data_IF_589634347109
#
_entry.id   IF_589634347109
#
_cell.length_a   1.000
_cell.length_b   1.000
_cell.length_c   1.000
_cell.angle_alpha   90.00
_cell.angle_beta   90.00
_cell.angle_gamma   90.00
#
_symmetry.space_group_name_H-M   'P 1'
#
loop_
_entity.id
_entity.type
_entity.pdbx_description
1 polymer ?
#
# COMPACT_ATOMS: atom_id res chain seq x y z
N UNK A 1 62.70 35.15 -30.69
CA UNK A 1 61.17 34.56 -30.42
C UNK A 1 60.95 35.00 -29.34
N UNK A 2 59.61 35.55 -29.85
CA UNK A 2 58.72 36.22 -29.33
C UNK A 2 58.06 36.06 -28.34
N UNK A 3 57.72 36.66 -27.39
CA UNK A 3 57.16 36.14 -25.91
C UNK A 3 55.47 36.30 -25.86
N UNK A 4 55.18 36.72 -26.89
CA UNK A 4 53.61 36.70 -26.88
C UNK A 4 52.71 35.45 -27.58
N UNK A 5 53.55 34.43 -28.27
CA UNK A 5 52.86 33.36 -28.75
C UNK A 5 53.53 32.02 -27.73
N UNK A 6 54.15 32.01 -26.94
CA UNK A 6 53.77 31.22 -25.88
C UNK A 6 52.74 31.34 -24.47
N UNK A 7 52.17 32.44 -23.92
CA UNK A 7 51.09 32.78 -23.34
C UNK A 7 49.33 32.31 -24.64
N UNK A 8 49.08 32.33 -25.56
CA UNK A 8 48.10 31.87 -26.22
C UNK A 8 47.82 30.63 -26.19
N UNK A 9 49.28 29.74 -26.33
CA UNK A 9 48.84 28.05 -26.34
C UNK A 9 49.22 27.35 -24.48
N UNK A 10 48.92 28.30 -23.91
CA UNK A 10 48.64 27.51 -22.94
C UNK A 10 47.30 28.16 -22.45
N UNK A 11 46.74 29.00 -22.73
CA UNK A 11 45.36 29.36 -22.06
C UNK A 11 44.16 28.23 -23.03
N UNK A 12 45.00 28.03 -24.48
CA UNK A 12 43.87 27.34 -24.94
C UNK A 12 43.79 25.49 -24.33
N UNK A 13 45.11 25.62 -24.50
CA UNK A 13 45.45 23.79 -23.23
C UNK A 13 44.12 23.79 -22.21
N UNK A 14 44.46 24.89 -21.13
CA UNK A 14 43.22 24.50 -19.99
C UNK A 14 42.22 24.96 -20.30
N UNK A 15 41.72 26.20 -21.30
CA UNK A 15 39.92 25.87 -21.79
C UNK A 15 39.24 24.24 -22.23
N UNK A 16 40.57 23.72 -23.20
CA UNK A 16 40.00 22.27 -23.69
C UNK A 16 39.49 21.42 -22.27
N UNK A 17 40.75 21.24 -21.42
CA UNK A 17 40.87 20.53 -20.36
C UNK A 17 39.00 20.73 -19.07
N UNK A 18 39.11 21.89 -19.70
CA UNK A 18 37.60 22.65 -18.85
C UNK A 18 36.17 21.89 -19.59
N UNK A 19 36.45 21.78 -20.60
CA UNK A 19 34.83 21.29 -21.40
C UNK A 19 34.96 19.59 -21.36
N UNK A 20 36.64 18.75 -21.09
CA UNK A 20 36.04 17.48 -21.15
C UNK A 20 35.66 17.16 -19.32
N UNK A 21 35.79 18.01 -18.49
CA UNK A 21 35.33 17.84 -16.78
C UNK A 21 33.64 17.76 -16.73
N UNK A 22 32.94 17.96 -17.68
CA UNK A 22 31.08 18.60 -17.51
C UNK A 22 30.24 17.45 -18.34
N UNK A 23 31.18 16.53 -19.09
CA UNK A 23 30.15 14.97 -19.27
C UNK A 23 31.00 13.71 -18.19
N UNK A 24 30.40 14.44 -16.87
CA UNK A 24 30.68 13.49 -15.76
C UNK A 24 29.10 12.57 -16.12
N UNK A 25 29.22 11.73 -17.11
CA UNK A 25 27.44 10.96 -17.24
C UNK A 25 26.62 10.45 -16.06
N UNK A 26 25.98 11.06 -16.55
CA UNK A 26 24.59 10.28 -16.17
C UNK A 26 24.58 8.80 -16.28
N UNK A 27 25.37 7.98 -15.75
CA UNK A 27 25.65 6.62 -15.49
C UNK A 27 24.16 6.14 -15.52
N UNK A 28 23.23 6.54 -16.42
CA UNK A 28 21.68 5.41 -16.04
C UNK A 28 21.82 4.33 -15.12
N UNK A 29 21.51 4.72 -13.83
CA UNK A 29 21.68 3.22 -12.60
C UNK A 29 20.42 2.12 -13.67
N UNK A 30 20.90 1.20 -14.27
CA UNK A 30 20.14 0.11 -14.51
C UNK A 30 19.48 -0.80 -13.55
N UNK A 31 18.27 -1.03 -13.69
CA UNK A 31 17.52 -2.23 -12.27
C UNK A 31 17.18 -3.55 -12.99
N UNK A 32 18.56 -4.30 -12.71
CA UNK A 32 18.33 -5.56 -13.51
C UNK A 32 17.17 -6.23 -12.94
N UNK A 33 17.34 -6.12 -11.18
CA UNK A 33 16.67 -7.40 -10.37
C UNK A 33 16.29 -6.03 -9.61
N UNK A 34 15.16 -6.81 -8.40
CA UNK A 34 14.81 -5.99 -7.52
C UNK A 34 14.23 -7.04 -6.28
N UNK A 35 14.61 -7.33 -4.87
CA UNK A 35 14.48 -7.74 -3.78
C UNK A 35 13.43 -6.87 -3.40
N UNK A 36 11.76 -8.11 -2.88
CA UNK A 36 10.91 -7.32 -2.45
C UNK A 36 10.74 -7.72 -1.36
N UNK A 37 10.89 -6.86 -0.02
CA UNK A 37 10.67 -7.02 0.97
C UNK A 37 8.91 -6.81 1.83
N UNK A 38 8.08 -7.77 1.89
CA UNK A 38 7.13 -7.99 2.20
C UNK A 38 6.53 -8.24 3.63
N UNK A 39 6.36 -6.74 4.83
CA UNK A 39 6.03 -6.36 5.90
C UNK A 39 4.77 -8.08 6.62
N UNK A 40 4.44 -8.85 5.79
CA UNK A 40 3.20 -9.07 6.18
C UNK A 40 3.44 -10.56 5.66
N UNK A 41 2.18 -11.36 6.13
CA UNK A 41 2.11 -13.03 5.52
C UNK A 41 1.95 -12.80 4.18
N UNK A 42 1.66 -13.98 3.65
CA UNK A 42 1.80 -14.21 2.69
C UNK A 42 0.24 -14.60 2.31
N UNK A 43 -0.39 -14.08 0.64
CA UNK A 43 -1.73 -13.79 0.57
C UNK A 43 -2.18 -13.12 1.26
N UNK A 44 -1.68 -11.38 2.00
CA UNK A 44 -2.36 -10.27 2.52
C UNK A 44 -2.01 -9.38 1.22
N UNK A 45 -2.72 -8.08 1.13
CA UNK A 45 -2.68 -7.31 0.30
C UNK A 45 -0.78 -6.72 -0.23
N UNK A 46 0.12 -7.03 0.97
CA UNK A 46 1.21 -6.15 0.61
C UNK A 46 2.20 -7.77 -0.54
N UNK A 47 1.37 -8.89 -0.12
CA UNK A 47 2.25 -9.69 -0.76
C UNK A 47 1.47 -10.28 -2.01
N UNK A 48 0.18 -9.82 -2.31
CA UNK A 48 -0.44 -9.32 -3.47
C UNK A 48 0.12 -8.38 -4.76
N UNK A 49 0.52 -6.89 -3.74
CA UNK A 49 1.37 -6.21 -4.50
C UNK A 49 2.60 -6.27 -4.80
N UNK A 50 3.80 -6.74 -4.13
CA UNK A 50 5.10 -6.97 -4.26
C UNK A 50 4.90 -7.71 -5.68
N UNK A 51 3.62 -9.27 -5.14
CA UNK A 51 3.98 -10.25 -6.20
C UNK A 51 3.40 -9.62 -7.57
N UNK A 52 2.56 -8.89 -7.82
CA UNK A 52 1.53 -8.72 -8.85
C UNK A 52 2.96 -7.66 -10.02
N UNK A 53 3.35 -6.53 -9.69
CA UNK A 53 4.03 -5.61 -9.67
C UNK A 53 5.61 -6.92 -10.27
N UNK A 54 5.88 -7.51 -9.41
CA UNK A 54 6.68 -8.34 -9.62
C UNK A 54 6.28 -9.09 -11.10
N UNK A 55 5.53 -10.00 -11.14
CA UNK A 55 4.85 -10.28 -12.13
C UNK A 55 5.01 -9.88 -13.26
N UNK A 56 4.35 -8.30 -13.28
CA UNK A 56 3.78 -7.35 -14.35
C UNK A 56 5.71 -6.92 -14.97
N UNK A 57 6.64 -6.81 -14.30
CA UNK A 57 7.84 -6.23 -14.50
C UNK A 57 8.46 -7.64 -15.21
N UNK A 58 8.55 -8.87 -15.01
CA UNK A 58 9.00 -10.26 -15.52
C UNK A 58 8.31 -10.59 -16.98
N UNK A 59 7.22 -10.20 -16.80
CA UNK A 59 6.35 -10.48 -17.94
C UNK A 59 6.34 -9.62 -19.12
N UNK A 60 6.85 -8.16 -18.84
CA UNK A 60 7.12 -7.35 -20.16
C UNK A 60 8.42 -7.05 -20.16
N UNK A 61 9.16 -8.02 -20.03
CA UNK A 61 10.67 -8.29 -20.19
C UNK A 61 11.36 -6.79 -19.22
N UNK A 62 10.92 -6.02 -18.76
CA UNK A 62 11.41 -4.81 -18.37
C UNK A 62 12.18 -5.27 -17.10
N UNK A 63 12.56 -6.15 -16.30
CA UNK A 63 13.31 -6.33 -15.12
C UNK A 63 13.92 -8.39 -15.41
N UNK A 64 14.88 -8.72 -15.39
CA UNK A 64 15.66 -10.03 -15.66
C UNK A 64 15.34 -10.52 -14.44
N UNK A 65 15.26 -10.38 -12.94
CA UNK A 65 14.92 -11.33 -11.59
C UNK A 65 13.98 -10.65 -10.52
N UNK A 66 13.41 -11.41 -10.12
CA UNK A 66 12.49 -10.57 -8.53
C UNK A 66 12.95 -11.49 -8.01
N UNK A 67 13.13 -11.65 -6.60
CA UNK A 67 12.68 -12.34 -5.50
C UNK A 67 11.85 -11.39 -4.24
N UNK A 68 11.58 -12.41 -3.22
CA UNK A 68 10.03 -11.50 -2.57
C UNK A 68 10.91 -12.45 -0.94
N UNK A 69 10.80 -11.48 0.10
CA UNK A 69 10.65 -12.16 1.12
C UNK A 69 9.47 -11.58 2.09
N UNK A 70 9.20 -12.09 2.84
CA UNK A 70 8.40 -12.28 3.53
C UNK A 70 8.10 -11.96 5.10
N UNK A 71 8.11 -10.66 5.83
CA UNK A 71 9.04 -10.56 7.46
C UNK A 71 7.60 -10.16 8.03
N UNK A 72 6.93 -10.92 8.71
CA UNK A 72 5.55 -10.46 8.98
C UNK A 72 5.97 -10.26 10.63
N UNK A 73 5.36 -9.13 11.02
CA UNK A 73 5.56 -9.08 12.71
C UNK A 73 5.43 -7.63 13.10
N UNK A 74 4.54 -7.74 14.69
CA UNK A 74 4.57 -6.19 14.91
C UNK A 74 4.33 -5.04 13.61
N UNK A 75 2.74 -5.53 13.24
CA UNK A 75 1.96 -4.65 12.23
C UNK A 75 3.15 -4.17 10.88
N UNK A 76 3.87 -4.42 10.44
CA UNK A 76 5.39 -4.30 10.10
C UNK A 76 6.58 -3.83 10.37
N UNK A 77 6.42 -3.61 11.58
CA UNK A 77 7.37 -2.91 12.24
C UNK A 77 8.61 -3.59 12.41
N UNK A 78 8.42 -4.99 12.22
CA UNK A 78 9.94 -6.01 12.32
C UNK A 78 10.70 -5.98 10.78
N UNK A 79 9.89 -5.69 9.62
CA UNK A 79 10.32 -5.46 7.88
C UNK A 79 11.16 -4.48 8.44
N UNK A 80 10.53 -3.19 8.83
CA UNK A 80 11.07 -1.48 8.83
C UNK A 80 12.25 -1.53 9.19
N UNK A 81 12.27 -2.36 10.89
CA UNK A 81 13.50 -2.14 11.36
C UNK A 81 14.60 -2.66 10.97
N UNK A 82 14.43 -4.12 10.44
CA UNK A 82 15.66 -4.87 9.67
C UNK A 82 15.77 -4.17 8.21
N UNK A 83 14.98 -3.14 7.72
CA UNK A 83 15.85 -2.29 6.07
C UNK A 83 16.82 -1.43 6.83
N UNK A 84 15.95 -0.40 8.20
CA UNK A 84 16.86 0.44 8.08
C UNK A 84 18.12 0.00 8.69
N UNK A 85 17.76 -0.84 10.10
CA UNK A 85 19.29 -1.30 10.08
C UNK A 85 20.54 -2.06 9.64
N UNK A 86 20.00 -2.57 8.45
CA UNK A 86 20.95 -3.04 7.19
C UNK A 86 20.84 -2.50 6.27
N UNK A 87 20.44 -0.90 6.32
CA UNK A 87 20.47 -0.37 4.73
C UNK A 87 21.31 -0.15 3.53
N UNK A 88 22.56 -0.48 4.30
CA UNK A 88 23.68 -0.64 2.99
C UNK A 88 23.84 -1.61 2.77
N UNK A 89 23.24 -2.95 2.76
CA UNK A 89 23.01 -4.44 2.46
C UNK A 89 21.69 -4.62 1.72
N UNK A 90 20.82 -3.40 1.38
CA UNK A 90 19.85 -3.60 0.75
C UNK A 90 19.15 -2.18 0.13
N UNK A 91 20.61 -1.69 -0.91
CA UNK A 91 20.59 -0.70 -1.78
C UNK A 91 19.63 -1.32 -3.16
N UNK A 92 19.28 -2.64 -3.07
CA UNK A 92 18.45 -3.45 -4.42
C UNK A 92 17.39 -3.43 -3.52
N UNK A 93 16.26 -3.39 -2.41
CA UNK A 93 15.41 -3.92 -1.91
C UNK A 93 14.02 -3.09 -1.94
N UNK A 94 13.32 -3.23 -2.45
CA UNK A 94 11.92 -2.19 -2.27
C UNK A 94 10.81 -3.09 -1.09
N UNK A 95 10.63 -2.43 -0.25
CA UNK A 95 9.41 -2.47 0.72
C UNK A 95 8.54 -1.85 0.05
N UNK A 96 6.96 -3.13 -0.23
CA UNK A 96 5.77 -2.36 -0.44
C UNK A 96 5.24 -2.34 1.34
N UNK A 97 4.57 -0.84 1.21
CA UNK A 97 3.69 -0.43 2.08
C UNK A 97 2.67 0.23 1.83
N UNK A 98 1.67 0.48 2.77
CA UNK A 98 0.47 0.98 2.73
C UNK A 98 -0.18 2.20 4.02
N UNK A 99 -1.18 2.32 3.94
CA UNK A 99 -1.62 3.06 5.15
C UNK A 99 -1.67 2.78 6.45
N UNK A 100 -1.04 0.71 7.13
CA UNK A 100 -0.85 0.65 8.20
C UNK A 100 0.41 1.10 8.46
N UNK A 101 1.29 1.70 7.84
CA UNK A 101 2.61 2.38 7.86
C UNK A 101 2.83 3.80 9.00
N UNK A 102 1.70 4.72 8.18
CA UNK A 102 1.16 5.68 9.06
C UNK A 102 0.42 5.07 10.49
N UNK A 103 -0.32 4.39 10.39
CA UNK A 103 -0.87 3.85 11.52
C UNK A 103 -0.81 3.86 12.70
N UNK A 104 0.28 2.91 12.69
CA UNK A 104 1.34 1.92 13.13
C UNK A 104 2.01 2.98 13.86
N UNK A 105 2.80 3.89 12.99
CA UNK A 105 3.80 5.08 13.73
C UNK A 105 3.38 5.71 14.45
N UNK A 106 2.01 6.44 14.23
CA UNK A 106 1.07 8.01 14.88
C UNK A 106 1.05 6.67 16.14
N UNK A 107 0.60 5.33 16.27
CA UNK A 107 0.53 4.59 17.80
C UNK A 107 1.63 4.50 18.48
N UNK A 108 2.54 4.65 17.96
CA UNK A 108 3.98 4.49 18.54
C UNK A 108 4.56 3.19 18.84
N UNK A 109 3.67 1.93 17.52
CA UNK A 109 3.55 0.63 18.00
C UNK A 109 5.42 0.14 17.80
N UNK A 110 5.66 0.94 16.56
CA UNK A 110 7.41 0.83 16.45
C UNK A 110 7.96 2.13 16.21
N UNK A 111 9.31 2.23 16.34
CA UNK A 111 9.95 3.51 16.66
C UNK A 111 10.58 4.30 15.25
N UNK A 112 9.94 3.41 14.24
CA UNK A 112 10.56 4.14 12.72
C UNK A 112 9.44 4.49 12.13
N UNK A 113 9.17 5.50 11.13
CA UNK A 113 8.33 5.66 10.49
C UNK A 113 8.85 5.57 8.79
N UNK A 114 7.65 6.15 7.62
CA UNK A 114 7.82 6.52 6.45
C UNK A 114 9.03 7.33 6.55
N UNK A 115 9.71 8.60 7.39
CA UNK A 115 10.63 9.74 6.97
C UNK A 115 12.30 8.80 7.35
N UNK A 116 11.92 7.49 8.00
CA UNK A 116 13.00 6.85 8.31
C UNK A 116 13.35 6.22 6.64
N UNK A 117 12.71 5.85 5.82
CA UNK A 117 12.83 4.96 4.79
C UNK A 117 12.54 6.22 3.97
N UNK A 118 13.32 5.76 2.13
CA UNK A 118 13.06 6.32 1.25
C UNK A 118 12.23 6.00 0.13
N UNK A 119 10.63 6.70 0.20
CA UNK A 119 9.83 6.91 -0.56
C UNK A 119 10.15 6.53 -1.78
N UNK A 120 9.66 5.88 -2.49
CA UNK A 120 10.14 5.92 -4.47
C UNK A 120 8.77 5.91 -5.30
N UNK A 121 7.60 5.12 -5.11
CA UNK A 121 6.54 5.58 -5.67
C UNK A 121 5.23 4.75 -4.73
N UNK A 122 4.16 5.87 -4.72
CA UNK A 122 2.89 5.08 -4.74
C UNK A 122 2.43 4.13 -6.07
N UNK A 123 1.60 3.47 -5.83
CA UNK A 123 1.39 2.73 -6.94
C UNK A 123 -0.04 2.05 -7.11
N UNK A 124 -0.53 1.79 -6.19
CA UNK A 124 -2.32 1.42 -6.41
C UNK A 124 -3.11 1.42 -5.45
N UNK A 125 -4.40 2.07 -5.65
CA UNK A 125 -5.29 2.35 -4.62
C UNK A 125 -6.26 1.00 -4.68
N UNK A 126 -6.51 0.75 -3.16
CA UNK A 126 -7.26 -0.33 -2.78
C UNK A 126 -8.52 0.20 -2.09
N UNK A 127 -9.30 -0.31 -2.06
CA UNK A 127 -10.62 0.00 -1.02
C UNK A 127 -11.10 -0.81 -0.02
N UNK A 128 -11.62 -0.10 0.67
CA UNK A 128 -11.97 -1.48 2.13
C UNK A 128 -13.32 -1.67 1.78
N UNK A 129 -13.58 -2.96 2.00
CA UNK A 129 -15.10 -3.87 1.81
C UNK A 129 -15.22 -4.38 3.35
N UNK A 130 -16.41 -4.54 3.44
CA UNK A 130 -17.20 -5.74 4.30
C UNK A 130 -18.08 -6.15 3.77
N UNK A 131 -17.97 -7.61 4.36
CA UNK A 131 -18.16 -8.53 3.74
C UNK A 131 -18.48 -9.95 4.58
N UNK A 132 -19.72 -10.93 4.13
CA UNK A 132 -20.03 -11.68 4.94
C UNK A 132 -20.10 -12.96 3.89
N UNK A 133 -20.12 -14.24 4.73
CA UNK A 133 -20.32 -15.69 3.80
C UNK A 133 -21.44 -15.32 3.39
N UNK A 134 -21.75 -15.65 1.94
CA UNK A 134 -22.77 -15.82 1.06
C UNK A 134 -24.52 -16.25 1.29
N UNK A 135 -23.94 -17.60 2.69
CA UNK A 135 -25.21 -17.90 3.27
C UNK A 135 -25.89 -17.03 4.48
N UNK A 136 -25.01 -16.01 4.78
CA UNK A 136 -25.45 -15.55 6.18
C UNK A 136 -26.59 -14.45 6.17
N UNK A 137 -27.17 -14.92 7.50
CA UNK A 137 -28.53 -13.94 7.61
C UNK A 137 -28.52 -12.39 7.38
N UNK A 138 -27.02 -11.49 7.60
CA UNK A 138 -26.96 -10.76 7.13
C UNK A 138 -27.00 -10.59 5.39
N UNK A 139 -27.85 -10.15 4.93
CA UNK A 139 -28.28 -10.40 3.24
C UNK A 139 -27.08 -8.58 2.55
N UNK A 140 -27.33 -7.77 3.79
CA UNK A 140 -27.04 -6.21 3.05
C UNK A 140 -26.24 -5.37 4.40
N UNK A 141 -26.24 -4.09 3.92
CA UNK A 141 -25.68 -3.58 5.05
C UNK A 141 -26.52 -2.92 6.28
N UNK A 142 -27.87 -2.61 5.73
CA UNK A 142 -28.38 -1.76 6.93
C UNK A 142 -28.87 -2.95 7.71
N UNK A 143 -28.57 -3.96 7.50
CA UNK A 143 -29.14 -5.45 8.43
C UNK A 143 -27.78 -5.60 9.26
N UNK A 144 -26.80 -5.53 8.72
CA UNK A 144 -25.39 -5.44 9.54
C UNK A 144 -25.59 -4.33 10.81
N UNK A 145 -25.76 -3.26 10.26
CA UNK A 145 -26.06 -1.86 11.02
C UNK A 145 -26.99 -2.06 12.18
N UNK A 146 -28.34 -2.98 11.77
CA UNK A 146 -29.08 -2.67 12.92
C UNK A 146 -28.93 -3.92 14.17
N UNK A 147 -28.45 -5.00 13.81
CA UNK A 147 -27.66 -6.03 14.18
C UNK A 147 -26.56 -5.26 15.12
N UNK A 148 -25.50 -4.46 15.01
CA UNK A 148 -24.90 -4.01 15.51
C UNK A 148 -25.50 -2.87 16.47
N UNK A 149 -26.97 -1.99 16.36
CA UNK A 149 -27.48 -1.25 17.00
C UNK A 149 -27.94 -2.03 18.15
N UNK A 150 -28.53 -3.15 17.99
CA UNK A 150 -29.31 -3.67 19.07
C UNK A 150 -28.50 -4.69 20.12
N UNK A 151 -27.60 -5.00 19.72
CA UNK A 151 -26.29 -5.98 20.42
C UNK A 151 -24.98 -5.97 19.45
N UNK A 152 -24.30 -4.80 19.28
CA UNK A 152 -22.86 -5.15 19.00
C UNK A 152 -22.11 -6.27 19.00
N UNK A 153 -22.40 -6.97 20.36
CA UNK A 153 -21.22 -7.95 20.70
C UNK A 153 -21.35 -9.31 19.90
N UNK A 154 -22.99 -8.87 19.26
CA UNK A 154 -23.18 -10.25 18.25
C UNK A 154 -22.66 -10.45 17.21
N UNK A 155 -21.73 -9.15 16.58
CA UNK A 155 -20.71 -9.04 15.72
C UNK A 155 -19.70 -8.77 15.88
N UNK A 156 -18.93 -9.88 15.42
CA UNK A 156 -17.17 -10.35 15.06
C UNK A 156 -16.98 -10.15 14.17
N UNK A 157 -15.92 -8.92 14.02
CA UNK A 157 -15.47 -8.19 12.74
C UNK A 157 -14.24 -9.31 12.71
N UNK A 158 -13.89 -9.63 11.84
CA UNK A 158 -11.78 -9.64 11.33
C UNK A 158 -11.52 -9.06 10.26
N UNK A 159 -10.29 -8.62 10.86
CA UNK A 159 -9.82 -8.27 9.33
C UNK A 159 -8.17 -8.77 9.47
N UNK A 160 -7.35 -8.75 8.41
CA UNK A 160 -6.13 -9.13 8.31
C UNK A 160 -4.60 -8.25 8.55
N UNK A 161 -5.34 -6.85 9.14
CA UNK A 161 -4.53 -6.00 10.31
C UNK A 161 -4.45 -6.12 11.89
N UNK A 162 -3.57 -5.66 12.99
CA UNK A 162 -3.33 -5.53 13.81
C UNK A 162 -5.06 -4.93 14.51
N UNK A 163 -5.20 -5.03 15.53
CA UNK A 163 -6.10 -3.71 16.43
C UNK A 163 -6.19 -2.63 15.95
N UNK A 164 -6.97 -1.91 15.82
CA UNK A 164 -6.77 0.05 15.75
C UNK A 164 -5.76 -0.23 14.57
N UNK A 165 -5.25 -0.82 13.48
CA UNK A 165 -4.56 -0.70 12.26
C UNK A 165 -6.08 -0.59 11.36
N UNK A 166 -5.88 -0.70 9.64
CA UNK A 166 -6.11 -0.18 8.83
C UNK A 166 -7.73 -1.26 8.70
N UNK A 167 -7.62 -2.44 8.95
CA UNK A 167 -9.42 -3.39 9.00
C UNK A 167 -10.02 -2.90 10.21
N UNK A 168 -9.67 -2.67 11.16
CA UNK A 168 -10.49 -2.25 11.97
C UNK A 168 -11.01 -0.56 11.98
N UNK A 169 -9.85 0.35 11.20
CA UNK A 169 -10.15 1.45 11.58
C UNK A 169 -11.48 1.72 10.08
N UNK A 170 -11.64 1.08 9.10
CA UNK A 170 -12.57 0.67 7.85
C UNK A 170 -13.62 0.60 8.91
N UNK A 171 -13.69 -0.47 9.68
CA UNK A 171 -14.77 -1.13 10.02
C UNK A 171 -15.75 -0.27 11.02
N UNK A 172 -14.76 0.95 12.05
CA UNK A 172 -14.69 1.62 12.86
C UNK A 172 -15.52 2.85 11.92
N UNK A 173 -15.14 3.51 11.61
CA UNK A 173 -15.28 4.26 10.25
C UNK A 173 -16.70 3.93 9.97
N UNK A 174 -16.95 2.77 9.07
CA UNK A 174 -18.15 2.80 8.71
C UNK A 174 -19.42 2.60 9.37
N UNK A 175 -19.14 2.00 10.88
CA UNK A 175 -20.27 1.80 12.16
C UNK A 175 -20.39 2.96 12.45
N UNK A 176 -19.57 4.07 12.74
CA UNK A 176 -19.75 5.39 13.12
C UNK A 176 -20.58 6.38 12.74
N UNK A 177 -20.59 6.06 10.48
CA UNK A 177 -21.40 6.82 9.91
C UNK A 177 -22.50 6.59 9.93
N UNK A 178 -22.90 5.08 10.67
CA UNK A 178 -24.65 4.88 10.93
C UNK A 178 -24.92 5.51 13.04
N UNK A 179 -23.78 6.30 13.12
CA UNK A 179 -24.21 6.94 14.85
C UNK A 179 -24.02 5.61 15.70
N UNK A 180 -22.97 4.59 15.19
CA UNK A 180 -22.84 3.25 15.98
C UNK A 180 -21.24 3.71 17.19
N UNK A 181 -21.41 3.45 18.02
CA UNK A 181 -20.48 3.69 19.13
C UNK A 181 -18.69 2.91 18.51
N UNK A 182 -17.28 3.13 17.84
CA UNK A 182 -17.01 2.64 17.00
C UNK A 182 -16.45 1.85 18.18
N UNK A 183 -15.96 2.19 19.34
CA UNK A 183 -15.59 1.11 20.58
C UNK A 183 -15.87 0.30 20.62
N UNK A 184 -17.38 -0.12 20.58
CA UNK A 184 -17.76 -1.16 21.00
C UNK A 184 -17.83 -2.09 19.60
N UNK A 185 -17.01 -2.43 18.66
CA UNK A 185 -16.48 -3.18 17.38
C UNK A 185 -15.65 -4.29 17.94
N UNK A 186 -16.27 -5.44 18.24
CA UNK A 186 -15.06 -6.85 18.23
C UNK A 186 -14.40 -7.16 17.26
N UNK A 187 -13.52 -6.23 17.55
CA UNK A 187 -12.31 -6.48 16.28
C UNK A 187 -11.55 -8.40 16.63
N UNK A 188 -11.32 -8.75 15.65
CA UNK A 188 -10.38 -9.85 15.82
C UNK A 188 -8.92 -9.96 14.50
N UNK A 189 -8.26 -9.38 14.97
CA UNK A 189 -7.14 -9.52 14.12
C UNK A 189 -6.41 -10.68 13.91
N UNK A 190 -6.42 -10.76 12.35
CA UNK A 190 -5.10 -12.00 12.22
C UNK A 190 -4.02 -11.62 11.28
N UNK A 191 -3.39 -12.33 10.87
CA UNK A 191 -1.81 -11.85 10.51
C UNK A 191 -1.61 -11.55 9.00
N UNK A 192 -2.78 -12.02 8.02
CA UNK A 192 -3.33 -11.51 6.82
C UNK A 192 -4.72 -11.19 6.51
N UNK A 193 -5.10 -10.73 5.45
CA UNK A 193 -6.74 -10.84 4.84
C UNK A 193 -6.99 -12.47 4.89
N UNK A 194 -6.00 -13.14 3.57
CA UNK A 194 -6.39 -14.61 3.90
C UNK A 194 -6.27 -15.55 5.10
N UNK A 195 -5.76 -15.46 6.49
CA UNK A 195 -6.31 -15.93 7.49
C UNK A 195 -7.64 -15.13 7.78
N UNK A 196 -7.62 -14.08 7.70
CA UNK A 196 -9.04 -13.01 8.02
C UNK A 196 -10.46 -13.89 7.61
N UNK A 197 -9.99 -13.81 6.30
CA UNK A 197 -10.73 -14.60 5.45
C UNK A 197 -11.78 -16.25 5.97
N UNK A 198 -10.27 -16.90 6.28
CA UNK A 198 -10.27 -18.53 6.71
C UNK A 198 -10.92 -18.57 8.11
N UNK A 199 -11.03 -17.43 8.97
CA UNK A 199 -11.94 -17.32 10.01
C UNK A 199 -13.46 -16.96 9.74
N UNK A 200 -13.49 -16.21 8.48
CA UNK A 200 -15.07 -15.76 8.06
C UNK A 200 -15.41 -17.08 7.26
N UNK A 201 -15.16 -17.82 6.66
CA UNK A 201 -15.57 -18.93 5.98
C UNK A 201 -15.33 -20.00 6.98
N UNK A 202 -14.85 -20.37 8.05
CA UNK A 202 -15.39 -21.09 9.25
C UNK A 202 -16.19 -20.81 9.78
N UNK A 203 -17.29 -20.06 10.43
CA UNK A 203 -17.72 -19.07 10.88
C UNK A 203 -17.35 -18.10 12.25
N UNK A 204 -15.98 -18.11 12.69
CA UNK A 204 -15.53 -18.14 13.72
C UNK A 204 -15.80 -16.35 13.92
N UNK A 205 -15.64 -15.75 12.98
CA UNK A 205 -16.10 -14.13 12.73
C UNK A 205 -17.41 -14.00 11.72
N UNK A 206 -18.23 -13.08 12.08
CA UNK A 206 -19.39 -13.02 11.24
C UNK A 206 -19.13 -11.93 9.89
N UNK A 207 -18.57 -10.79 9.67
CA UNK A 207 -18.11 -10.04 9.35
C UNK A 207 -16.61 -9.94 8.60
N UNK A 208 -16.10 -9.86 7.83
CA UNK A 208 -14.68 -9.85 7.28
C UNK A 208 -14.63 -8.02 6.70
N UNK A 209 -13.87 -7.10 7.48
CA UNK A 209 -13.26 -6.33 6.95
C UNK A 209 -11.81 -6.53 6.52
N UNK A 210 -11.71 -6.19 5.16
CA UNK A 210 -10.45 -6.20 4.54
C UNK A 210 -10.48 -5.05 2.93
N UNK A 211 -9.37 -5.34 2.16
CA UNK A 211 -9.40 -4.79 0.69
C UNK A 211 -10.32 -5.22 -0.30
N UNK A 212 -10.29 -5.03 -0.93
CA UNK A 212 -11.39 -5.70 -1.92
C UNK A 212 -10.68 -6.63 -2.63
N UNK A 213 -9.02 -6.04 -3.46
CA UNK A 213 -8.45 -7.13 -4.04
C UNK A 213 -8.53 -8.62 -3.23
N UNK A 214 -8.78 -8.43 -1.65
CA UNK A 214 -8.20 -9.46 -0.89
C UNK A 214 -9.67 -10.70 -0.89
N UNK A 215 -10.84 -10.14 -1.32
CA UNK A 215 -11.89 -10.27 -0.90
C UNK A 215 -12.55 -10.48 -2.21
N UNK A 216 -12.27 -9.98 -3.50
CA UNK A 216 -12.61 -10.32 -4.82
C UNK A 216 -12.61 -11.79 -5.55
N UNK A 217 -11.65 -12.74 -5.47
CA UNK A 217 -11.56 -14.13 -5.79
C UNK A 217 -12.72 -15.10 -5.18
N UNK A 218 -13.08 -14.63 -3.95
CA UNK A 218 -14.31 -15.36 -2.69
C UNK A 218 -15.71 -15.17 -3.17
N UNK A 219 -15.64 -13.88 -3.76
CA UNK A 219 -16.60 -12.81 -4.33
C UNK A 219 -17.28 -13.71 -5.19
N UNK A 220 -16.31 -13.07 -6.43
CA UNK A 220 -16.96 -13.70 -7.60
C UNK A 220 -17.23 -15.74 -7.63
N UNK A 221 -16.03 -16.43 -6.36
CA UNK A 221 -16.37 -17.84 -6.18
C UNK A 221 -18.10 -17.96 -5.59
N UNK A 222 -18.89 -16.70 -5.20
CA UNK A 222 -19.93 -17.06 -4.44
C UNK A 222 -19.68 -17.71 -3.23
N UNK A 223 -18.56 -17.70 -2.34
CA UNK A 223 -18.34 -18.05 -1.10
C UNK A 223 -18.78 -17.13 -0.09
N UNK A 224 -18.35 -15.36 -0.77
CA UNK A 224 -18.65 -14.32 0.16
C UNK A 224 -19.72 -13.43 -0.22
N UNK A 225 -20.47 -12.38 0.45
CA UNK A 225 -20.50 -11.59 -0.19
C UNK A 225 -20.38 -9.92 0.20
N UNK A 226 -19.61 -9.24 -0.49
CA UNK A 226 -19.36 -8.02 -0.27
C UNK A 226 -20.79 -6.95 0.08
N UNK A 227 -20.75 -6.63 1.43
CA UNK A 227 -21.94 -5.68 1.50
C UNK A 227 -22.05 -4.26 1.08
N UNK A 228 -20.77 -3.30 1.28
CA UNK A 228 -20.43 -2.31 1.29
C UNK A 228 -19.16 -2.46 1.07
N UNK A 229 -18.57 -1.06 -0.35
CA UNK A 229 -17.23 -0.85 -0.94
C UNK A 229 -16.50 1.34 -0.25
N UNK A 230 -15.70 1.38 0.35
CA UNK A 230 -15.27 2.32 1.05
C UNK A 230 -15.13 3.28 -0.41
N UNK A 231 -15.14 2.94 -1.72
CA UNK A 231 -15.04 3.66 -2.95
C UNK A 231 -15.84 5.13 -2.79
N UNK A 232 -15.33 6.10 -3.50
CA UNK A 232 -16.55 7.29 -3.95
C UNK A 232 -17.60 6.65 -4.77
N UNK A 233 -16.89 5.82 -5.35
CA UNK A 233 -17.76 5.15 -6.86
C UNK A 233 -18.19 3.87 -6.85
N UNK A 234 -19.07 3.45 -7.38
CA UNK A 234 -18.86 2.17 -7.74
C UNK A 234 -17.38 1.32 -8.71
N UNK A 235 -16.85 0.18 -8.21
CA UNK A 235 -15.67 -0.57 -8.27
C UNK A 235 -16.83 -1.13 -10.08
N UNK A 236 -15.53 -0.98 -11.35
CA UNK A 236 -16.10 -2.08 -12.02
C UNK A 236 -16.33 -3.21 -12.14
N UNK A 237 -15.17 -3.66 -11.13
CA UNK A 237 -14.74 -5.32 -11.64
C UNK A 237 -16.04 -5.87 -10.25
N UNK A 238 -16.92 -4.93 -9.51
CA UNK A 238 -17.92 -5.52 -8.39
C UNK A 238 -19.09 -4.63 -8.53
N UNK A 239 -19.63 -4.42 -9.84
CA UNK A 239 -20.44 -3.02 -10.73
C UNK A 239 -21.85 -3.34 -9.52
N UNK A 240 -22.08 -4.48 -9.23
CA UNK A 240 -23.14 -4.86 -8.14
C UNK A 240 -23.14 -4.58 -6.56
N UNK A 241 -22.33 -3.95 -6.11
CA UNK A 241 -21.80 -4.16 -4.97
C UNK A 241 -22.11 -2.50 -4.65
N UNK A 242 -22.89 -2.25 -3.69
CA UNK A 242 -23.09 -0.55 -3.81
C UNK A 242 -21.71 0.22 -2.66
N UNK A 243 -21.38 1.68 -2.87
CA UNK A 243 -20.71 2.29 -2.23
C UNK A 243 -21.43 2.47 -0.66
N UNK A 244 -20.38 2.76 0.35
CA UNK A 244 -21.06 3.39 1.69
C UNK A 244 -21.67 4.71 1.43
N UNK A 245 -21.50 5.60 0.47
CA UNK A 245 -21.93 6.72 -0.19
C UNK A 245 -23.31 6.59 -0.93
N UNK A 246 -23.57 5.70 -1.87
CA UNK A 246 -24.98 5.42 -2.38
C UNK A 246 -25.80 4.75 -1.46
N UNK A 247 -25.51 4.61 -0.02
CA UNK A 247 -26.40 3.71 1.11
C UNK A 247 -26.74 4.66 1.84
N UNK A 248 -25.82 6.35 1.54
CA UNK A 248 -26.34 7.50 2.67
C UNK A 248 -25.31 7.80 3.58
N UNK A 249 -24.38 7.26 3.49
CA UNK A 249 -23.00 6.97 4.78
C UNK A 249 -21.79 8.06 3.53
N UNK A 250 -21.29 8.88 4.29
CA UNK A 250 -20.21 9.57 3.72
C UNK A 250 -18.86 9.00 4.14
N UNK A 251 -18.60 7.69 4.26
CA UNK A 251 -17.84 6.78 3.92
C UNK A 251 -16.77 6.87 2.65
N UNK A 252 -15.78 7.64 2.73
CA UNK A 252 -14.36 7.45 1.47
C UNK A 252 -13.25 6.90 2.02
N UNK A 253 -12.63 5.81 2.11
CA UNK A 253 -11.22 5.48 2.24
C UNK A 253 -10.79 4.57 1.47
N UNK A 254 -9.37 5.18 1.03
CA UNK A 254 -8.44 4.39 0.33
C UNK A 254 -7.25 4.46 0.98
N UNK A 255 -7.04 2.73 0.55
CA UNK A 255 -6.11 2.24 1.15
C UNK A 255 -4.67 2.25 -0.27
N UNK A 256 -4.24 3.49 -0.05
CA UNK A 256 -2.95 3.28 -0.71
C UNK A 256 -1.64 2.34 -0.26
N UNK A 257 -0.92 1.72 -1.60
CA UNK A 257 -0.03 1.07 -1.82
C UNK A 257 1.23 1.89 -2.30
N UNK A 258 2.62 1.58 -1.83
CA UNK A 258 3.62 2.10 -2.29
C UNK A 258 4.89 1.18 -2.00
N UNK A 259 5.95 1.68 -2.84
CA UNK A 259 7.35 0.88 -2.72
C UNK A 259 8.64 2.38 -2.08
N UNK A 260 8.92 1.37 -1.11
CA UNK A 260 9.86 1.96 -0.12
C UNK A 260 11.16 1.49 -0.53
N UNK A 261 12.13 2.47 -0.67
CA UNK A 261 13.59 1.88 -0.35
C UNK A 261 14.20 2.35 1.12
N UNK A 262 15.73 1.43 1.20
CA UNK A 262 16.23 1.64 2.36
C UNK A 262 16.71 3.38 3.04
N UNK A 263 16.60 3.37 3.77
CA UNK A 263 17.00 5.01 3.83
C UNK A 263 18.48 5.52 3.45
N UNK A 264 18.23 6.85 3.24
CA UNK A 264 19.53 7.16 1.82
C UNK A 264 19.64 6.51 0.34
N UNK A 265 18.69 5.82 -0.03
CA UNK A 265 18.83 5.67 -1.05
C UNK A 265 18.87 6.75 -2.28
N UNK A 266 20.10 6.44 -3.09
CA UNK A 266 20.50 7.55 -4.02
C UNK A 266 19.36 7.89 -4.78
N UNK A 267 19.44 9.27 -5.28
CA UNK A 267 18.42 9.75 -6.22
C UNK A 267 18.28 9.15 -7.71
N UNK A 268 19.99 9.02 -8.12
CA UNK A 268 19.68 8.34 -9.02
C UNK A 268 18.99 6.80 -9.55
N UNK A 269 19.22 6.23 -8.11
CA UNK A 269 18.67 4.59 -7.91
C UNK A 269 16.85 5.17 -7.99
N UNK A 270 16.42 6.06 -7.28
CA UNK A 270 14.90 6.35 -6.95
C UNK A 270 13.66 6.82 -8.34
N UNK A 271 15.04 7.00 -9.25
CA UNK A 271 14.44 7.78 -10.39
C UNK A 271 14.68 6.79 -11.73
N UNK A 272 15.20 5.76 -11.17
CA UNK A 272 15.10 4.53 -12.11
C UNK A 272 14.33 3.52 -11.82
N UNK A 273 14.05 3.78 -10.16
CA UNK A 273 12.83 2.58 -10.03
C UNK A 273 11.69 3.36 -10.44
N UNK A 274 11.41 4.94 -11.07
CA UNK A 274 10.25 5.26 -11.24
C UNK A 274 10.32 5.10 -12.53
N UNK A 275 11.27 5.20 -13.28
CA UNK A 275 11.05 5.35 -15.05
C UNK A 275 10.89 3.55 -15.13
N UNK A 276 10.85 2.63 -14.30
CA UNK A 276 11.06 0.92 -14.71
C UNK A 276 9.39 1.34 -14.05
N UNK A 277 8.77 1.62 -13.29
CA UNK A 277 7.43 1.38 -13.01
C UNK A 277 6.38 2.16 -13.55
N UNK A 278 6.72 3.16 -14.32
CA UNK A 278 6.69 4.12 -14.96
C UNK A 278 6.05 3.20 -16.55
N UNK A 279 7.23 2.83 -17.01
CA UNK A 279 7.22 1.88 -18.06
C UNK A 279 6.25 0.61 -17.92
N UNK A 280 6.27 0.30 -16.81
CA UNK A 280 5.29 -0.99 -16.01
C UNK A 280 3.57 -0.76 -16.71
N UNK A 281 3.59 0.50 -16.05
CA UNK A 281 1.96 1.04 -15.98
C UNK A 281 1.46 1.18 -17.84
N UNK A 282 2.66 1.11 -17.94
CA UNK A 282 1.85 1.34 -20.09
C UNK A 282 1.68 0.14 -20.41
N UNK A 283 2.10 -1.29 -20.16
CA UNK A 283 2.35 -2.69 -20.18
C UNK A 283 0.73 -3.48 -20.04
N UNK A 284 0.33 -3.86 -20.75
CA UNK A 284 -1.29 -5.03 -21.02
C UNK A 284 -1.00 -5.85 -20.09
N UNK A 285 0.05 -6.26 -19.27
CA UNK A 285 0.30 -7.12 -18.15
C UNK A 285 -0.17 -6.64 -16.79
N UNK A 286 0.27 -4.94 -16.69
CA UNK A 286 0.19 -4.05 -15.39
C UNK A 286 -1.68 -4.44 -15.78
N UNK A 287 -2.05 -3.99 -17.01
CA UNK A 287 -3.51 -3.63 -16.94
C UNK A 287 -4.38 -5.29 -16.33
N UNK A 288 -4.21 -6.45 -16.96
CA UNK A 288 -3.90 -7.78 -16.72
C UNK A 288 -4.65 -8.21 -15.10
N UNK A 289 -3.44 -7.64 -14.39
CA UNK A 289 -2.74 -8.46 -12.69
C UNK A 289 -3.51 -6.86 -12.06
N UNK A 290 -3.75 -5.60 -12.25
CA UNK A 290 -4.52 -4.13 -11.73
C UNK A 290 -6.18 -5.07 -11.54
N UNK A 291 -6.58 -5.49 -12.75
CA UNK A 291 -8.01 -5.81 -12.81
C UNK A 291 -7.96 -6.85 -11.89
N UNK A 292 -7.10 -7.69 -12.17
CA UNK A 292 -7.45 -8.91 -11.49
C UNK A 292 -7.66 -8.88 -9.75
N UNK A 293 -6.88 -8.10 -9.44
CA UNK A 293 -6.81 -7.23 -8.32
C UNK A 293 -7.93 -6.42 -7.65
N UNK A 294 -8.74 -5.74 -8.65
CA UNK A 294 -9.66 -4.89 -8.36
C UNK A 294 -8.81 -3.72 -7.62
N UNK A 295 -7.30 -3.33 -8.06
CA UNK A 295 -7.04 -2.06 -8.18
C UNK A 295 -6.79 -1.16 -8.78
N UNK A 296 -6.80 0.41 -8.65
CA UNK A 296 -7.13 1.02 -9.17
C UNK A 296 -5.39 1.90 -9.05
N UNK A 297 -5.20 2.85 -10.35
CA UNK A 297 -3.72 3.27 -10.46
C UNK A 297 -3.57 4.53 -9.52
N UNK A 298 -2.26 4.31 -8.83
CA UNK A 298 -2.06 5.55 -7.92
C UNK A 298 -0.64 5.71 -8.31
N UNK A 299 -0.52 6.42 -9.21
CA UNK A 299 0.66 6.43 -9.51
C UNK A 299 1.57 7.46 -9.15
N UNK A 300 2.49 7.65 -8.06
CA UNK A 300 2.81 9.08 -7.66
C UNK A 300 4.60 8.71 -7.12
N UNK A 301 5.03 9.36 -8.44
CA UNK A 301 6.70 9.17 -8.12
C UNK A 301 7.17 9.94 -7.42
N UNK A 302 8.60 10.04 -6.52
CA UNK A 302 9.63 10.51 -5.37
C UNK A 302 8.65 11.50 -4.93
N UNK A 303 8.78 12.83 -5.17
CA UNK A 303 8.48 13.88 -4.28
C UNK A 303 7.37 13.78 -4.26
N UNK A 304 6.46 13.75 -5.07
CA UNK A 304 4.59 13.66 -4.88
C UNK A 304 4.39 12.46 -3.90
N UNK A 305 4.97 11.15 -3.92
CA UNK A 305 4.80 10.23 -3.16
C UNK A 305 4.94 10.72 -1.66
N UNK A 306 6.18 11.22 -1.46
CA UNK A 306 6.73 12.22 -0.53
C UNK A 306 5.70 13.29 0.40
N UNK A 307 5.20 13.83 -0.45
CA UNK A 307 3.85 15.21 0.00
C UNK A 307 2.98 14.83 0.35
N UNK A 308 2.44 13.62 -0.84
CA UNK A 308 1.24 12.54 -0.01
C UNK A 308 1.45 12.29 0.91
N UNK A 309 2.64 10.98 1.72
CA UNK A 309 2.40 10.35 2.93
C UNK A 309 2.28 11.65 3.71
N UNK A 310 2.91 12.83 3.60
CA UNK A 310 2.97 13.86 5.05
C UNK A 310 1.86 14.21 5.17
N UNK A 311 0.49 14.77 3.98
CA UNK A 311 -1.01 14.86 3.84
C UNK A 311 -1.49 13.71 4.70
N UNK A 312 -1.35 12.41 3.97
CA UNK A 312 -2.22 11.38 4.65
C UNK A 312 -1.84 11.33 6.48
N UNK A 313 -0.52 11.68 6.71
CA UNK A 313 -0.41 11.15 8.41
C UNK A 313 -1.16 12.42 8.83
N UNK A 314 -1.50 13.75 8.36
CA UNK A 314 -2.36 14.31 9.19
C UNK A 314 -3.68 14.59 8.98
N UNK A 315 -4.10 13.35 8.08
CA UNK A 315 -5.54 13.27 7.54
C UNK A 315 -6.38 12.23 8.47
N UNK A 316 -4.97 10.83 8.41
CA UNK A 316 -5.31 9.97 9.14
C UNK A 316 -5.38 9.88 10.95
N UNK A 317 -4.01 11.07 11.38
CA UNK A 317 -4.26 11.74 12.91
C UNK A 317 -5.19 11.97 12.93
N UNK A 318 -6.03 13.07 12.24
CA UNK A 318 -7.16 13.69 12.74
C UNK A 318 -8.37 12.74 12.70
N UNK A 319 -8.38 11.30 11.71
CA UNK A 319 -8.97 10.90 11.69
C UNK A 319 -9.68 9.68 12.93
N UNK A 320 -8.40 9.24 13.32
CA UNK A 320 -8.08 8.09 14.53
C UNK A 320 -7.96 8.79 15.49
N UNK A 321 -7.77 10.32 15.54
CA UNK A 321 -8.48 10.67 17.35
C UNK A 321 -10.13 10.63 17.04
N UNK A 322 -10.31 11.11 16.05
CA UNK A 322 -12.12 11.20 16.04
C UNK A 322 -12.85 9.93 16.55
N UNK A 323 -12.07 8.44 16.23
CA UNK A 323 -12.36 7.35 16.05
C UNK A 323 -12.12 6.96 17.61
N UNK A 324 -11.45 7.91 18.16
CA UNK A 324 -11.09 7.43 19.89
C UNK A 324 -9.60 6.44 19.34
N UNK A 325 -8.75 6.35 18.85
CA UNK A 325 -7.77 5.36 17.99
C UNK A 325 -6.20 6.22 18.87
N UNK A 326 -6.26 7.12 18.67
CA UNK A 326 -4.97 7.64 19.54
C UNK A 326 -5.55 8.82 20.67
N UNK A 327 -4.60 9.37 21.78
CA UNK A 327 -5.02 9.75 22.72
C UNK A 327 -4.87 11.23 22.26
#
# INVERSE_FOLDING_TARGET
MNPQTSRRLLTSIVSLFWLFLVQAANANVEISKIHFLIPGGAGGGWDATARGVGETLTKSDLIKRVSYQNMSGGGGGRAIAHLVKTARRHQGTLMVNSTPLIIRSLQKIFTYSFQDLTPVAGVVADYGVLAVVNNSEIQNWQQAVTLFHQDPTQLTISGGSGRGSLDHLVAALAFQATDGDPQKIRYIPYDAGGKAMAGLLSGETRILSTGLGEALEQHRAGQVRILAITASQRSPVVPNVPTFKELGYDVVFVNWRGFFGPPKLSADRVDAYNNLLEKMFRTPAWETIRSRNGWEDLYMPGDKFSAFLKQQEEQIGKLMQELGFLE
#
